data_IF_504540921755
#
_entry.id   IF_504540921755
#
_cell.length_a   1.000
_cell.length_b   1.000
_cell.length_c   1.000
_cell.angle_alpha   90.00
_cell.angle_beta   90.00
_cell.angle_gamma   90.00
#
_symmetry.space_group_name_H-M   'P 1'
#
loop_
_entity.id
_entity.type
_entity.pdbx_description
1 polymer ?
#
# COMPACT_ATOMS: atom_id res chain seq x y z
N UNK A 1 5.38 7.47 18.73
CA UNK A 1 4.75 7.12 19.24
C UNK A 1 4.52 6.86 20.86
N UNK A 2 4.01 7.25 21.43
CA UNK A 2 3.87 7.66 23.06
C UNK A 2 3.67 5.78 23.69
N UNK A 3 4.61 5.89 24.83
CA UNK A 3 4.30 4.15 25.07
C UNK A 3 3.15 3.79 25.86
N UNK A 4 1.83 4.66 25.33
CA UNK A 4 0.22 3.76 25.78
C UNK A 4 0.10 3.81 24.31
N UNK A 5 0.47 3.78 23.22
CA UNK A 5 -0.61 3.38 22.41
C UNK A 5 -1.13 2.55 22.36
N UNK A 6 -2.72 2.34 22.14
CA UNK A 6 -2.96 1.06 22.24
C UNK A 6 -2.81 -0.35 20.97
N UNK A 7 -2.06 -1.58 21.80
CA UNK A 7 -1.62 -2.50 20.51
C UNK A 7 -2.79 -3.01 19.96
N UNK A 8 -3.84 -2.38 20.48
CA UNK A 8 -5.24 -2.89 19.18
C UNK A 8 -5.60 -2.11 18.35
N UNK A 9 -4.88 -0.67 18.44
CA UNK A 9 -5.12 0.44 17.61
C UNK A 9 -5.23 0.33 16.05
N UNK A 10 -4.60 -0.72 15.40
CA UNK A 10 -4.73 -1.20 13.60
C UNK A 10 -6.00 -1.59 14.01
N UNK A 11 -6.29 -2.59 15.23
CA UNK A 11 -7.31 -3.59 14.39
C UNK A 11 -8.81 -2.29 14.57
N UNK A 12 -8.32 -1.48 15.72
CA UNK A 12 -9.92 -0.24 15.69
C UNK A 12 -9.92 0.51 14.67
N UNK A 13 -8.85 0.43 13.93
CA UNK A 13 -8.97 1.49 12.92
C UNK A 13 -9.76 0.96 11.96
N UNK A 14 -8.92 -0.26 11.71
CA UNK A 14 -9.87 -1.03 10.56
C UNK A 14 -11.25 -1.04 10.27
N UNK A 15 -11.73 -1.41 12.08
CA UNK A 15 -12.93 -1.45 11.89
C UNK A 15 -14.00 -0.07 11.77
N UNK A 16 -13.40 0.84 12.02
CA UNK A 16 -13.82 2.04 12.54
C UNK A 16 -13.61 2.35 10.68
N UNK A 17 -13.09 1.93 10.21
CA UNK A 17 -12.41 2.51 8.75
C UNK A 17 -13.65 1.75 7.94
N UNK A 18 -13.43 0.52 7.79
CA UNK A 18 -14.64 -0.49 7.23
C UNK A 18 -16.09 0.20 7.55
N UNK A 19 -16.80 -0.07 8.79
CA UNK A 19 -17.75 0.34 9.18
C UNK A 19 -18.03 1.77 8.11
N UNK A 20 -17.44 2.64 9.00
CA UNK A 20 -17.37 4.53 8.01
C UNK A 20 -17.29 4.15 6.14
N UNK A 21 -16.52 3.65 5.38
CA UNK A 21 -17.09 3.06 4.22
C UNK A 21 -18.47 2.30 3.50
N UNK A 22 -18.34 1.29 4.62
CA UNK A 22 -19.62 0.31 4.36
C UNK A 22 -20.79 0.93 4.19
N UNK A 23 -21.01 1.98 5.46
CA UNK A 23 -21.89 2.58 5.56
C UNK A 23 -22.24 4.04 4.42
N UNK A 24 -21.32 4.91 4.24
CA UNK A 24 -20.88 5.32 3.37
C UNK A 24 -21.73 4.80 1.93
N UNK A 25 -20.93 3.66 1.84
CA UNK A 25 -21.27 3.13 0.43
C UNK A 25 -22.65 2.35 0.14
N UNK A 26 -23.03 2.15 1.63
CA UNK A 26 -24.40 1.84 1.53
C UNK A 26 -25.90 2.71 1.58
N UNK A 27 -25.15 3.87 1.99
CA UNK A 27 -26.31 4.81 2.47
C UNK A 27 -26.37 6.03 1.72
N UNK A 28 -25.47 6.71 1.66
CA UNK A 28 -25.01 7.62 0.74
C UNK A 28 -24.79 7.38 -0.78
N UNK A 29 -23.77 6.83 -0.96
CA UNK A 29 -23.40 6.22 -2.28
C UNK A 29 -24.52 5.14 -3.60
N UNK A 30 -25.25 4.65 -2.25
CA UNK A 30 -25.90 3.33 -2.59
C UNK A 30 -25.40 2.15 -3.45
N UNK A 31 -24.18 1.68 -2.97
CA UNK A 31 -23.30 0.69 -4.29
C UNK A 31 -23.30 -0.29 -3.06
N UNK A 32 -22.49 -1.56 -3.86
CA UNK A 32 -22.21 -2.67 -3.04
C UNK A 32 -20.90 -2.59 -2.86
N UNK A 33 -20.81 -3.09 -1.17
CA UNK A 33 -18.95 -2.73 -0.82
C UNK A 33 -18.24 -3.98 -1.41
N UNK A 34 -18.33 -4.50 -2.17
CA UNK A 34 -17.55 -5.35 -3.21
C UNK A 34 -17.05 -3.71 -4.42
N UNK A 35 -17.87 -3.46 -4.61
CA UNK A 35 -17.40 -2.12 -5.88
C UNK A 35 -16.69 -1.39 -5.90
N UNK A 36 -15.84 -1.40 -4.37
CA UNK A 36 -14.62 -0.88 -3.75
C UNK A 36 -13.38 -1.40 -4.06
N UNK A 37 -14.04 -2.85 -4.82
CA UNK A 37 -12.52 -3.58 -4.99
C UNK A 37 -12.14 -4.85 -4.50
N UNK A 38 -13.50 -5.11 -3.87
CA UNK A 38 -13.14 -6.75 -2.89
C UNK A 38 -14.13 -7.86 -4.07
N UNK A 39 -14.62 -7.80 -4.86
CA UNK A 39 -14.84 -9.16 -5.51
C UNK A 39 -14.26 -10.06 -5.36
N UNK A 40 -14.46 -11.23 -4.28
CA UNK A 40 -13.47 -12.25 -3.63
C UNK A 40 -13.81 -13.53 -4.84
N UNK A 41 -12.97 -13.68 -5.56
CA UNK A 41 -12.90 -14.78 -6.80
C UNK A 41 -11.42 -15.20 -6.67
N UNK A 42 -11.19 -16.82 -7.59
CA UNK A 42 -9.85 -17.14 -7.47
C UNK A 42 -8.70 -16.20 -8.25
N UNK A 43 -9.30 -15.18 -9.14
CA UNK A 43 -8.41 -13.93 -9.34
C UNK A 43 -8.25 -13.47 -8.59
N UNK A 44 -9.17 -12.53 -7.69
CA UNK A 44 -8.83 -11.85 -6.63
C UNK A 44 -7.56 -12.68 -5.98
N UNK A 45 -7.74 -13.63 -5.43
CA UNK A 45 -6.43 -14.20 -4.04
C UNK A 45 -5.55 -14.97 -5.08
N UNK A 46 -5.35 -15.03 -6.42
CA UNK A 46 -4.02 -15.11 -7.51
C UNK A 46 -3.47 -13.41 -7.61
N UNK A 47 -4.12 -12.54 -7.64
CA UNK A 47 -3.41 -10.95 -7.69
C UNK A 47 -3.21 -10.53 -6.22
N UNK A 48 -3.61 -11.11 -5.06
CA UNK A 48 -3.45 -10.91 -4.10
C UNK A 48 -2.10 -11.75 -3.64
N UNK A 49 -1.73 -12.95 -3.85
CA UNK A 49 -0.73 -13.55 -4.04
C UNK A 49 0.42 -13.09 -4.59
N UNK A 50 0.22 -12.68 -5.42
CA UNK A 50 0.94 -11.57 -6.74
C UNK A 50 1.93 -10.77 -5.95
N UNK A 51 0.55 -9.79 -5.00
CA UNK A 51 0.85 -8.86 -4.58
C UNK A 51 2.22 -8.84 -3.64
N UNK A 52 1.26 -9.69 -2.31
CA UNK A 52 2.26 -10.34 -1.18
C UNK A 52 4.06 -11.01 -1.58
N UNK A 53 3.99 -11.39 -3.12
CA UNK A 53 4.88 -12.17 -3.37
C UNK A 53 6.02 -10.57 -4.32
N UNK A 54 5.32 -9.73 -4.58
CA UNK A 54 5.97 -8.63 -4.90
C UNK A 54 6.83 -7.69 -4.03
N UNK A 55 6.15 -7.35 -2.94
CA UNK A 55 6.06 -6.92 -1.80
C UNK A 55 7.70 -7.02 -0.89
N UNK A 56 7.04 -7.99 -0.24
CA UNK A 56 8.45 -9.18 -0.17
C UNK A 56 9.78 -9.09 -1.11
N UNK A 57 9.68 -9.23 -2.56
CA UNK A 57 10.61 -9.56 -3.34
C UNK A 57 11.42 -8.16 -3.32
N UNK A 58 10.63 -7.11 -3.32
CA UNK A 58 11.37 -5.70 -3.58
C UNK A 58 11.84 -5.09 -2.63
N UNK A 59 10.96 -5.44 -1.03
CA UNK A 59 11.98 -4.79 -0.14
C UNK A 59 13.33 -6.11 0.35
N UNK A 60 12.97 -7.60 -0.03
CA UNK A 60 14.54 -8.01 -0.24
C UNK A 60 15.43 -7.70 -1.26
N UNK A 61 15.48 -6.93 -2.51
CA UNK A 61 16.24 -6.96 -3.11
C UNK A 61 17.04 -5.42 -2.64
N UNK A 62 16.22 -4.42 -2.23
CA UNK A 62 16.52 -3.64 -1.34
C UNK A 62 17.49 -4.03 -0.25
N UNK A 63 17.37 -4.72 0.94
CA UNK A 63 17.86 -5.07 1.92
C UNK A 63 19.41 -5.70 1.00
N UNK A 64 19.27 -6.76 0.04
CA UNK A 64 20.55 -7.50 -0.79
C UNK A 64 21.40 -6.39 -1.45
N UNK A 65 20.90 -5.29 -1.92
CA UNK A 65 21.98 -4.54 -2.55
C UNK A 65 22.64 -3.75 -0.71
N UNK A 66 21.84 -2.72 -0.01
CA UNK A 66 22.48 -2.69 0.95
C UNK A 66 23.24 -3.20 1.80
N UNK A 67 22.89 -4.55 2.00
CA UNK A 67 23.57 -4.95 2.42
C UNK A 67 25.48 -5.52 1.91
N UNK A 68 25.17 -5.50 0.12
CA UNK A 68 26.11 -6.19 -0.16
C UNK A 68 27.59 -4.78 -0.77
N UNK A 69 26.77 -3.89 -0.63
CA UNK A 69 27.54 -2.37 -0.37
C UNK A 69 27.84 -2.11 0.83
N UNK A 70 27.65 -2.88 2.00
CA UNK A 70 28.02 -2.17 2.98
C UNK A 70 27.22 -0.78 3.99
N UNK A 71 25.79 -0.59 3.00
CA UNK A 71 25.32 0.30 3.90
C UNK A 71 24.32 -0.43 4.69
N UNK A 72 24.34 -1.33 4.68
CA UNK A 72 23.48 -2.31 5.88
C UNK A 72 24.59 -3.23 6.62
N UNK A 73 23.94 -3.08 7.51
CA UNK A 73 24.75 -4.60 8.61
C UNK A 73 23.96 -4.29 9.91
N UNK A 74 23.86 -6.05 10.03
CA UNK A 74 23.36 -6.99 10.80
C UNK A 74 23.98 -6.72 11.66
N UNK A 75 22.87 -6.29 12.96
CA UNK A 75 23.29 -6.13 14.41
C UNK A 75 22.90 -6.70 15.29
N UNK A 76 21.37 -7.92 15.09
CA UNK A 76 20.72 -8.89 15.89
C UNK A 76 19.94 -9.38 15.51
N UNK A 77 19.59 -10.33 15.66
CA UNK A 77 18.32 -11.36 15.08
C UNK A 77 17.27 -11.38 16.19
N UNK A 78 15.88 -11.73 15.59
CA UNK A 78 15.10 -11.78 16.60
C UNK A 78 14.55 -11.24 18.01
N UNK A 79 14.60 -9.54 17.44
CA UNK A 79 14.24 -8.59 18.50
C UNK A 79 13.24 -8.12 18.66
N UNK A 80 12.54 -8.40 19.66
CA UNK A 80 11.83 -7.70 20.21
C UNK A 80 11.51 -6.28 20.19
N UNK A 81 10.59 -5.73 19.79
CA UNK A 81 10.21 -4.37 20.32
C UNK A 81 9.65 -4.10 21.34
N UNK A 82 8.71 -4.96 21.78
CA UNK A 82 7.94 -4.62 23.57
C UNK A 82 8.52 -5.49 24.05
N UNK A 83 9.23 -4.90 25.61
CA UNK A 83 9.45 -5.40 26.42
C UNK A 83 8.68 -6.30 27.17
N UNK A 84 9.27 -7.38 27.76
CA UNK A 84 8.37 -8.41 27.92
C UNK A 84 7.35 -9.52 27.43
N UNK A 85 7.38 -8.75 25.74
CA UNK A 85 6.83 -9.96 25.22
C UNK A 85 7.87 -10.91 24.55
N UNK A 86 7.52 -12.40 24.29
CA UNK A 86 8.25 -13.20 23.37
C UNK A 86 8.47 -13.12 22.14
N UNK A 87 9.23 -13.19 21.19
CA UNK A 87 9.48 -12.44 19.51
C UNK A 87 8.35 -13.03 18.72
N UNK A 88 7.91 -14.36 19.16
CA UNK A 88 7.24 -14.93 18.32
C UNK A 88 5.74 -14.63 18.39
N UNK A 89 5.56 -13.65 19.22
CA UNK A 89 3.99 -12.77 19.33
C UNK A 89 4.56 -11.92 18.90
N UNK A 90 5.30 -11.05 19.42
CA UNK A 90 5.33 -9.56 19.06
C UNK A 90 5.26 -9.42 17.31
N UNK A 91 6.22 -10.52 16.67
CA UNK A 91 6.03 -10.77 15.34
C UNK A 91 4.97 -10.92 14.56
N UNK A 92 3.75 -11.43 15.03
CA UNK A 92 2.82 -11.46 15.08
C UNK A 92 1.37 -10.46 15.27
N UNK A 93 2.17 -10.18 15.89
CA UNK A 93 1.35 -8.33 16.11
C UNK A 93 1.64 -7.37 15.28
N UNK A 94 2.95 -7.52 14.59
CA UNK A 94 3.27 -6.81 14.06
C UNK A 94 3.13 -7.20 12.48
N UNK A 95 2.50 -8.19 11.97
CA UNK A 95 2.21 -9.37 10.81
C UNK A 95 0.67 -8.37 10.94
N UNK A 96 -0.16 -8.76 12.18
CA UNK A 96 -1.37 -8.60 11.93
C UNK A 96 -1.61 -6.70 11.82
N UNK A 97 -0.87 -6.16 12.33
CA UNK A 97 -1.00 -4.48 11.97
C UNK A 97 -0.53 -4.35 11.07
N UNK A 98 -0.01 -4.73 10.28
CA UNK A 98 0.67 -4.66 8.48
C UNK A 98 -0.60 -4.79 7.92
N UNK A 99 -1.66 -6.19 7.73
CA UNK A 99 -2.25 -6.54 7.71
C UNK A 99 -3.66 -5.59 7.73
N UNK A 100 -3.61 -5.23 8.93
CA UNK A 100 -5.04 -4.25 8.72
C UNK A 100 -4.51 -2.40 8.09
N UNK A 101 -3.20 -2.51 8.53
CA UNK A 101 -2.76 -0.82 7.77
C UNK A 101 -2.75 -1.40 6.40
N UNK A 102 -2.30 -2.10 5.37
CA UNK A 102 -2.47 -2.24 4.07
C UNK A 102 -3.70 -2.06 3.54
N UNK A 103 -4.69 -2.76 4.42
CA UNK A 103 -6.38 -2.86 4.00
C UNK A 103 -7.09 -1.63 4.31
N UNK A 104 -6.67 -1.01 5.17
CA UNK A 104 -8.20 0.27 5.55
C UNK A 104 -6.72 1.36 4.56
N UNK A 105 -5.82 1.54 4.75
CA UNK A 105 -5.37 2.51 3.32
C UNK A 105 -5.20 2.54 2.05
N UNK A 106 -5.27 1.37 1.41
CA UNK A 106 -6.03 1.20 0.22
C UNK A 106 -7.41 1.07 0.32
N UNK A 107 -8.00 0.04 0.91
CA UNK A 107 -9.47 0.35 1.33
C UNK A 107 -9.93 2.12 0.68
N UNK A 108 -9.17 3.14 1.75
CA UNK A 108 -9.40 4.38 1.42
C UNK A 108 -9.25 4.98 0.60
N UNK A 109 -7.78 4.95 0.28
CA UNK A 109 -7.07 5.78 -1.11
C UNK A 109 -7.58 5.07 -2.03
N UNK A 110 -7.62 3.81 -2.43
CA UNK A 110 -7.90 3.49 -4.16
C UNK A 110 -9.76 3.01 -4.00
N UNK A 111 -9.57 2.32 -3.15
CA UNK A 111 -11.25 1.58 -3.17
C UNK A 111 -12.42 2.92 -2.55
N UNK A 112 -12.21 3.76 -1.97
CA UNK A 112 -13.47 4.76 -1.67
C UNK A 112 -12.82 6.16 -2.76
N UNK A 113 -11.95 6.52 -2.15
CA UNK A 113 -11.29 7.72 -2.52
C UNK A 113 -10.89 7.99 -4.42
N UNK A 114 -10.12 7.42 -4.73
CA UNK A 114 -9.96 6.95 -6.10
C UNK A 114 -11.43 6.87 -6.83
N UNK A 115 -12.16 5.69 -6.51
CA UNK A 115 -12.82 5.45 -7.38
C UNK A 115 -14.02 6.57 -7.24
N UNK A 116 -14.76 7.34 -6.08
CA UNK A 116 -15.56 8.74 -6.24
C UNK A 116 -14.77 9.59 -7.11
N UNK A 117 -13.92 10.12 -7.03
CA UNK A 117 -12.59 10.89 -7.80
C UNK A 117 -13.56 10.74 -8.97
N UNK A 118 -13.03 9.31 -9.86
CA UNK A 118 -13.07 9.08 -11.04
C UNK A 118 -14.38 8.99 -11.77
N UNK A 119 -15.89 8.86 -10.86
CA UNK A 119 -16.85 9.01 -11.16
C UNK A 119 -17.34 10.56 -10.84
N UNK A 120 -16.94 11.35 -9.97
CA UNK A 120 -17.38 12.93 -10.41
C UNK A 120 -16.76 13.71 -11.10
N UNK A 121 -15.38 12.78 -11.70
CA UNK A 121 -14.27 13.98 -13.05
C UNK A 121 -15.05 13.15 -14.14
N UNK A 122 -16.02 12.27 -14.08
CA UNK A 122 -16.42 11.56 -15.44
C UNK A 122 -17.59 12.52 -16.16
N UNK A 123 -17.04 13.63 -16.48
CA UNK A 123 -17.75 14.75 -17.12
C UNK A 123 -17.44 15.21 -18.75
N UNK A 124 -18.20 15.59 -19.44
CA UNK A 124 -18.40 15.47 -20.73
C UNK A 124 -16.92 15.70 -21.62
N UNK A 125 -16.25 16.81 -20.94
CA UNK A 125 -14.77 17.49 -21.20
C UNK A 125 -13.99 16.74 -20.77
N UNK A 126 -14.02 16.03 -20.17
CA UNK A 126 -12.70 14.98 -19.95
C UNK A 126 -13.15 13.38 -19.78
N UNK A 127 -12.48 12.74 -20.90
CA UNK A 127 -12.92 11.00 -21.23
C UNK A 127 -12.70 10.59 -19.71
N UNK A 128 -13.23 8.71 -19.50
CA UNK A 128 -13.31 8.15 -18.70
C UNK A 128 -11.64 7.83 -18.21
N UNK A 129 -10.98 7.40 -19.58
CA UNK A 129 -9.57 7.38 -18.98
C UNK A 129 -8.67 8.56 -18.30
N UNK A 130 -9.43 9.66 -18.75
CA UNK A 130 -8.69 10.72 -18.51
C UNK A 130 -9.12 11.14 -16.50
N UNK A 131 -10.15 11.00 -16.51
CA UNK A 131 -11.05 10.91 -15.28
C UNK A 131 -10.37 10.14 -13.89
N UNK A 132 -10.33 9.03 -14.08
CA UNK A 132 -9.57 7.82 -13.52
C UNK A 132 -7.89 8.36 -13.71
N UNK A 133 -7.14 8.65 -14.42
CA UNK A 133 -5.58 9.21 -14.31
C UNK A 133 -5.73 10.32 -13.56
N UNK A 134 -6.49 10.77 -13.57
CA UNK A 134 -6.37 12.14 -13.03
C UNK A 134 -6.67 11.64 -11.43
N UNK A 135 -7.65 11.27 -10.85
CA UNK A 135 -7.86 10.56 -9.63
C UNK A 135 -6.67 9.72 -9.13
N UNK A 136 -6.34 9.09 -9.93
CA UNK A 136 -5.20 8.52 -9.63
C UNK A 136 -4.03 9.39 -9.16
N UNK A 137 -4.04 9.96 -9.83
CA UNK A 137 -2.35 11.57 -9.35
C UNK A 137 -2.77 12.16 -8.39
N UNK A 138 -4.42 12.60 -7.82
CA UNK A 138 -4.75 13.11 -6.87
C UNK A 138 -4.49 12.02 -5.70
N UNK A 139 -4.90 11.13 -5.55
CA UNK A 139 -5.12 10.70 -4.47
C UNK A 139 -3.39 9.92 -4.44
N UNK A 140 -2.63 9.40 -5.03
CA UNK A 140 -1.08 9.31 -4.92
C UNK A 140 -0.75 10.75 -4.44
N UNK A 141 -0.90 11.68 -4.70
CA UNK A 141 -0.42 13.15 -4.05
C UNK A 141 -1.03 13.44 -2.85
N UNK A 142 -2.03 13.09 -2.10
CA UNK A 142 -2.92 12.96 -1.10
C UNK A 142 -2.01 11.92 -0.03
N UNK A 143 -1.91 10.54 -0.59
CA UNK A 143 -1.04 9.87 -0.08
C UNK A 143 0.23 10.01 0.64
N UNK A 144 0.93 10.51 -0.58
CA UNK A 144 2.82 11.09 -0.21
C UNK A 144 2.63 12.42 1.40
N UNK A 145 1.52 13.31 1.19
CA UNK A 145 1.05 14.24 1.35
C UNK A 145 0.80 13.90 3.23
N UNK A 146 0.41 12.87 3.12
CA UNK A 146 0.23 12.35 4.80
C UNK A 146 1.22 12.13 5.76
N UNK A 147 2.54 11.60 5.06
CA UNK A 147 3.24 11.40 5.39
C UNK A 147 4.09 12.29 5.44
N UNK A 148 3.79 13.77 5.16
CA UNK A 148 5.14 14.67 5.08
C UNK A 148 5.07 14.99 6.84
N UNK A 149 4.05 14.60 7.54
CA UNK A 149 4.53 15.23 9.24
C UNK A 149 4.90 13.84 9.78
N UNK A 150 5.55 13.09 9.37
CA UNK A 150 6.21 11.71 9.64
C UNK A 150 7.54 12.29 10.40
N UNK A 151 8.21 11.50 11.47
CA UNK A 151 9.59 11.93 12.16
C UNK A 151 10.05 11.52 10.30
N UNK A 152 11.33 12.49 10.54
CA UNK A 152 12.36 12.21 9.48
C UNK A 152 11.85 12.61 7.92
N UNK A 153 10.90 12.72 8.10
CA UNK A 153 9.92 13.20 6.78
C UNK A 153 10.77 14.38 5.84
N UNK A 154 10.79 14.50 4.64
CA UNK A 154 11.65 15.19 3.68
C UNK A 154 10.82 15.51 2.13
N UNK A 155 10.72 16.12 1.81
CA UNK A 155 10.25 16.51 -0.14
C UNK A 155 10.62 15.40 -0.67
N UNK A 156 11.83 14.35 -0.39
CA UNK A 156 12.19 13.64 -1.05
C UNK A 156 11.30 12.06 -1.11
N UNK A 157 11.19 12.36 0.75
CA UNK A 157 10.33 10.91 1.16
C UNK A 157 8.96 11.22 0.60
N UNK A 158 7.87 12.70 0.87
CA UNK A 158 7.27 12.89 0.25
C UNK A 158 6.95 12.23 -1.34
N UNK A 159 7.75 12.73 -2.04
CA UNK A 159 7.35 12.38 -3.57
C UNK A 159 7.68 11.13 -3.40
N UNK A 160 8.26 10.48 -3.03
CA UNK A 160 8.54 9.33 -2.89
C UNK A 160 7.56 8.23 -2.66
N UNK A 161 6.61 8.91 -1.42
CA UNK A 161 5.32 8.05 -1.29
C UNK A 161 4.30 8.09 -2.04
N UNK A 162 4.52 9.50 -2.74
CA UNK A 162 3.56 9.83 -4.07
C UNK A 162 3.76 9.00 -4.99
N UNK A 163 4.75 8.49 -5.60
CA UNK A 163 5.16 7.25 -6.22
C UNK A 163 5.10 6.01 -5.76
N UNK A 164 4.67 5.65 -4.31
CA UNK A 164 3.94 4.83 -3.71
C UNK A 164 2.50 4.41 -4.04
N UNK A 165 2.12 5.82 -4.26
CA UNK A 165 0.43 5.57 -4.31
C UNK A 165 0.53 5.48 -5.62
N UNK A 166 1.12 6.34 -6.57
CA UNK A 166 1.09 5.68 -7.92
C UNK A 166 1.06 4.17 -8.71
N UNK A 167 2.32 3.57 -7.91
CA UNK A 167 1.90 2.06 -7.95
C UNK A 167 1.13 1.42 -7.41
N UNK A 168 0.25 1.48 -6.34
CA UNK A 168 -0.66 1.15 -5.61
C UNK A 168 -2.02 1.45 -6.87
N UNK A 169 -2.13 2.97 -7.12
CA UNK A 169 -2.93 2.84 -7.93
C UNK A 169 -3.13 2.56 -9.38
N UNK A 170 -1.55 2.22 -10.17
CA UNK A 170 -1.91 1.59 -11.14
C UNK A 170 -2.34 0.16 -11.05
N UNK A 171 -1.94 -0.99 -10.28
CA UNK A 171 -2.12 -2.18 -9.74
C UNK A 171 -3.87 -1.94 -9.93
N UNK A 172 -4.53 -1.03 -9.46
CA UNK A 172 -5.97 -1.01 -9.22
C UNK A 172 -6.59 -0.55 -10.34
N UNK A 173 -5.98 0.47 -11.39
CA UNK A 173 -6.52 0.78 -12.34
C UNK A 173 -6.46 -0.19 -13.47
N UNK A 174 -5.57 -1.45 -13.55
CA UNK A 174 -5.07 -2.43 -14.86
C UNK A 174 -6.03 -3.74 -13.67
N UNK A 175 -6.43 -3.74 -12.75
CA UNK A 175 -7.14 -5.48 -12.18
C UNK A 175 -8.20 -4.46 -12.02
N UNK A 176 -8.60 -3.37 -11.73
CA UNK A 176 -9.82 -3.42 -11.25
C UNK A 176 -10.50 -3.47 -9.75
N UNK A 177 -9.17 -3.90 -9.17
CA UNK A 177 -9.40 -4.96 -7.31
C UNK A 177 -8.63 -4.86 -6.39
N UNK A 178 -8.74 -4.37 -5.35
CA UNK A 178 -7.60 -4.04 -4.32
C UNK A 178 -6.26 -4.71 -4.21
N UNK A 179 -6.90 -6.50 -4.52
CA UNK A 179 -5.95 -7.34 -4.69
C UNK A 179 -4.30 -7.38 -4.39
N UNK A 180 -4.09 -6.93 -5.61
CA UNK A 180 -2.29 -6.54 -6.14
C UNK A 180 -1.73 -5.24 -4.73
N UNK A 181 -2.82 -4.29 -5.12
CA UNK A 181 -2.40 -3.02 -4.15
C UNK A 181 -2.28 -3.39 -2.57
N UNK A 182 -2.75 -4.14 -2.01
CA UNK A 182 -3.24 -4.53 -0.18
C UNK A 182 -2.00 -5.73 -0.02
N UNK A 183 -1.76 -6.92 -1.32
CA UNK A 183 -0.82 -7.76 -0.92
C UNK A 183 0.80 -6.97 -1.18
N UNK A 184 0.71 -6.13 -1.97
CA UNK A 184 2.15 -5.74 -2.13
C UNK A 184 2.51 -4.33 -0.83
N UNK A 185 1.24 -4.08 -0.17
CA UNK A 185 1.56 -2.83 0.76
C UNK A 185 1.80 -3.76 2.04
N UNK A 186 1.06 -4.89 1.97
CA UNK A 186 1.25 -5.13 3.30
C UNK A 186 2.76 -5.86 3.24
N UNK A 187 3.12 -6.97 2.83
CA UNK A 187 4.66 -6.99 2.53
C UNK A 187 5.68 -6.04 2.28
N UNK A 188 5.23 -5.00 1.55
CA UNK A 188 6.19 -4.09 1.71
C UNK A 188 6.68 -3.23 3.06
N UNK A 189 5.33 -3.39 3.95
CA UNK A 189 5.74 -2.84 5.33
C UNK A 189 6.30 -3.71 6.04
N UNK A 190 5.80 -4.92 6.17
CA UNK A 190 6.11 -6.15 6.71
C UNK A 190 7.61 -6.78 6.57
N UNK A 191 7.85 -6.81 5.33
CA UNK A 191 9.65 -6.87 5.42
C UNK A 191 9.98 -5.68 5.66
N UNK A 192 10.03 -4.71 5.08
CA UNK A 192 10.91 -3.46 5.05
C UNK A 192 11.08 -3.39 6.81
N UNK A 193 10.25 -2.99 7.80
CA UNK A 193 10.60 -2.87 9.23
C UNK A 193 10.26 -3.67 9.88
N UNK A 194 9.70 -5.14 9.76
CA UNK A 194 9.89 -6.18 10.58
C UNK A 194 10.63 -7.92 10.11
N UNK A 195 11.03 -7.70 8.88
CA UNK A 195 11.71 -8.50 8.58
C UNK A 195 13.06 -7.88 8.85
N UNK A 196 13.48 -7.13 7.73
CA UNK A 196 14.78 -6.33 7.67
C UNK A 196 15.42 -5.13 8.56
N UNK A 197 14.39 -4.81 9.30
CA UNK A 197 14.59 -3.86 10.61
C UNK A 197 14.76 -2.19 10.06
N UNK A 198 14.41 -1.94 9.15
CA UNK A 198 14.69 -0.56 8.29
C UNK A 198 13.32 0.42 8.89
N UNK A 199 13.75 1.18 9.40
CA UNK A 199 12.55 2.24 9.54
C UNK A 199 11.47 2.27 8.49
N UNK A 200 10.23 2.22 8.97
CA UNK A 200 9.25 2.43 8.06
C UNK A 200 8.83 3.58 8.21
N UNK A 201 8.06 4.80 7.33
CA UNK A 201 7.44 6.17 7.06
C UNK A 201 8.41 6.96 8.07
N UNK A 202 9.43 6.84 8.01
CA UNK A 202 10.36 7.57 9.48
C UNK A 202 10.28 6.90 10.67
N UNK A 203 10.04 5.89 10.64
CA UNK A 203 9.34 5.25 12.34
C UNK A 203 10.17 3.42 12.54
N UNK A 204 11.20 3.57 13.49
CA UNK A 204 11.68 2.70 14.04
C UNK A 204 10.00 1.88 14.77
N UNK A 205 9.98 0.67 14.49
CA UNK A 205 8.88 -0.30 15.54
C UNK A 205 9.26 -1.40 16.32
N UNK A 206 11.08 -1.38 16.10
CA UNK A 206 11.77 -2.33 17.10
C UNK A 206 11.40 -3.80 17.23
N UNK A 207 10.40 -4.02 16.54
CA UNK A 207 10.51 -5.54 16.16
C UNK A 207 10.90 -6.31 14.70
N UNK A 208 11.45 -6.89 14.87
CA UNK A 208 12.39 -7.54 13.45
C UNK A 208 12.95 -9.35 13.66
N UNK A 209 12.70 -9.41 12.45
CA UNK A 209 14.09 -10.93 12.23
C UNK A 209 14.96 -10.54 12.51
N UNK A 210 15.70 -9.51 11.46
CA UNK A 210 16.89 -8.80 11.48
C UNK A 210 17.45 -7.50 11.63
N UNK A 211 17.67 -7.51 13.15
CA UNK A 211 18.12 -5.61 13.00
C UNK A 211 19.03 -5.49 12.34
N UNK A 212 19.04 -3.96 11.75
CA UNK A 212 20.28 -3.42 11.23
C UNK A 212 20.87 -2.02 11.69
N UNK A 213 21.67 -1.53 11.12
CA UNK A 213 22.46 -0.52 11.09
C UNK A 213 22.91 0.13 10.14
N UNK A 214 21.71 0.89 9.41
CA UNK A 214 21.88 1.68 7.68
C UNK A 214 22.96 2.80 8.21
N UNK A 215 24.10 2.95 7.46
CA UNK A 215 25.39 3.86 7.22
C UNK A 215 25.42 4.47 5.82
N UNK A 216 24.92 3.81 4.66
CA UNK A 216 25.17 4.47 3.31
C UNK A 216 24.63 5.82 3.05
N UNK A 217 25.21 6.40 1.91
CA UNK A 217 24.58 7.33 1.32
C UNK A 217 22.99 7.67 1.40
N UNK A 218 22.78 9.03 2.21
CA UNK A 218 21.74 8.99 2.17
C UNK A 218 20.68 9.22 1.31
N UNK A 219 21.19 9.63 -0.36
CA UNK A 219 20.75 9.82 -1.41
C UNK A 219 20.34 8.57 -1.80
N UNK A 220 21.06 7.48 -1.51
CA UNK A 220 20.64 6.07 -1.91
C UNK A 220 19.62 5.63 -1.23
N UNK A 221 19.96 5.65 -0.03
CA UNK A 221 19.15 4.63 1.37
C UNK A 221 17.99 5.27 1.91
N UNK A 222 18.01 6.56 1.46
CA UNK A 222 17.00 7.31 2.50
C UNK A 222 17.20 7.82 3.90
N UNK A 223 18.33 7.41 4.35
CA UNK A 223 18.79 8.02 5.82
C UNK A 223 17.99 7.29 6.60
N UNK A 224 17.28 8.14 7.70
CA UNK A 224 16.73 7.86 8.93
C UNK A 224 15.27 8.02 8.14
N UNK A 225 14.79 8.35 7.19
CA UNK A 225 13.08 7.13 6.57
C UNK A 225 13.55 6.34 5.77
N UNK A 226 14.62 5.70 5.57
CA UNK A 226 14.98 4.23 5.30
C UNK A 226 14.72 4.64 3.92
N UNK A 227 14.38 3.33 2.76
CA UNK A 227 14.73 2.92 1.61
C UNK A 227 13.70 3.99 0.77
N UNK A 228 12.19 4.37 1.77
CA UNK A 228 11.02 4.86 1.07
C UNK A 228 11.63 6.59 0.51
N UNK A 229 12.61 6.85 1.36
CA UNK A 229 13.59 8.56 0.73
C UNK A 229 14.33 8.08 -0.24
N UNK A 230 14.82 7.15 -0.26
CA UNK A 230 15.84 6.52 -1.07
C UNK A 230 16.03 6.55 -2.53
N UNK A 231 17.08 6.32 -3.33
CA UNK A 231 17.21 6.05 -4.92
C UNK A 231 16.64 4.73 -4.94
N UNK A 232 17.01 4.00 -4.11
CA UNK A 232 16.92 2.27 -4.05
C UNK A 232 15.97 2.30 -4.32
N UNK A 233 14.98 2.40 -2.72
CA UNK A 233 13.53 2.55 -3.12
C UNK A 233 12.46 3.15 -4.46
N UNK A 234 13.14 4.11 -4.60
CA UNK A 234 12.63 4.57 -6.05
C UNK A 234 12.55 3.51 -6.84
N UNK A 235 13.90 3.01 -7.18
CA UNK A 235 13.74 2.14 -8.38
C UNK A 235 13.19 1.04 -8.39
N UNK A 236 13.47 0.32 -6.91
CA UNK A 236 12.13 -0.85 -6.62
C UNK A 236 11.19 -0.68 -7.00
N UNK A 237 10.15 0.95 -6.16
CA UNK A 237 8.84 1.06 -7.10
C UNK A 237 8.27 0.95 -8.89
N UNK A 238 9.73 1.62 -9.10
CA UNK A 238 9.43 1.48 -10.44
C UNK A 238 9.81 0.24 -11.18
N UNK A 239 10.79 -0.67 -10.72
CA UNK A 239 10.50 -2.01 -11.04
C UNK A 239 9.28 -2.62 -10.66
N UNK A 240 8.79 -2.21 -9.68
CA UNK A 240 7.28 -3.22 -9.19
C UNK A 240 6.56 -3.03 -10.04
N UNK A 241 6.17 -1.32 -10.53
CA UNK A 241 5.36 -1.12 -11.57
C UNK A 241 5.24 -1.85 -12.52
N UNK A 242 7.05 -2.10 -13.47
CA UNK A 242 7.08 -3.21 -14.13
C UNK A 242 6.60 -4.53 -14.15
N UNK A 243 6.84 -4.60 -13.04
CA UNK A 243 6.22 -6.02 -12.47
C UNK A 243 4.36 -6.20 -12.59
N UNK A 244 4.21 -5.57 -11.95
CA UNK A 244 2.58 -5.51 -11.87
C UNK A 244 2.04 -5.29 -13.48
N UNK A 245 2.45 -4.24 -14.45
CA UNK A 245 2.13 -4.66 -15.62
C UNK A 245 2.43 -5.68 -16.46
N UNK A 246 3.23 -6.36 -16.41
CA UNK A 246 3.58 -7.45 -16.59
C UNK A 246 2.72 -8.91 -16.75
N UNK A 247 2.57 -8.41 -14.89
CA UNK A 247 1.44 -9.69 -14.75
C UNK A 247 0.13 -9.59 -15.24
N UNK A 248 -0.32 -8.29 -15.47
CA UNK A 248 -1.55 -7.98 -16.18
C UNK A 248 -1.28 -8.33 -17.28
N UNK A 249 -0.24 -8.13 -18.08
CA UNK A 249 -0.53 -8.66 -19.54
C UNK A 249 -0.29 -10.65 -19.39
N UNK A 250 0.39 -11.33 -18.71
CA UNK A 250 0.55 -12.24 -19.07
C UNK A 250 -1.07 -13.04 -18.16
N UNK A 251 -1.33 -12.66 -17.13
CA UNK A 251 -2.92 -12.96 -16.37
C UNK A 251 -4.04 -12.75 -17.32
N UNK A 252 -4.20 -11.79 -17.76
CA UNK A 252 -5.17 -11.48 -18.55
C UNK A 252 -4.88 -11.08 -19.79
N UNK A 253 -4.21 -11.32 -20.85
CA UNK A 253 -3.65 -11.19 -21.95
C UNK A 253 -3.59 -9.56 -22.62
N UNK A 254 -4.06 -8.59 -21.68
CA UNK A 254 -3.89 -7.24 -22.41
C UNK A 254 -3.64 -6.25 -21.21
N UNK A 255 -3.33 -5.35 -21.32
CA UNK A 255 -3.09 -3.61 -20.63
C UNK A 255 -4.11 -2.80 -21.19
N UNK A 256 -5.21 -2.67 -20.63
CA UNK A 256 -6.10 -1.68 -20.24
C UNK A 256 -6.34 -1.41 -18.98
N UNK A 257 -7.08 -0.03 -19.23
CA UNK A 257 -7.34 0.68 -17.60
C UNK A 257 -8.86 0.25 -17.85
N UNK A 258 -9.48 -0.17 -16.48
CA UNK A 258 -10.74 -0.53 -15.79
C UNK A 258 -11.72 0.96 -15.83
N UNK A 259 -12.06 1.01 -17.05
CA UNK A 259 -13.04 2.31 -17.17
C UNK A 259 -13.80 2.26 -16.69
N UNK A 260 -14.41 1.39 -15.99
CA UNK A 260 -16.11 1.17 -15.44
C UNK A 260 -15.55 1.61 -14.19
N UNK A 261 -14.30 1.50 -13.53
CA UNK A 261 -14.24 2.30 -12.68
C UNK A 261 -15.23 4.09 -12.21
N UNK A 262 -15.37 4.44 -13.25
CA UNK A 262 -16.21 5.78 -13.42
C UNK A 262 -17.63 5.89 -13.73
N UNK A 263 -18.01 4.56 -13.71
CA UNK A 263 -19.11 4.29 -13.40
C UNK A 263 -19.76 3.60 -11.88
N UNK A 264 -20.67 4.04 -11.31
CA UNK A 264 -20.92 3.72 -9.67
C UNK A 264 -21.39 1.73 -10.24
N UNK A 265 -21.69 0.61 -9.69
CA UNK A 265 -22.37 -0.12 -9.45
C UNK A 265 -23.59 -0.16 -8.24
N UNK A 266 -24.60 0.73 -8.70
CA UNK A 266 -25.86 1.08 -8.18
C UNK A 266 -26.48 0.06 -7.58
N UNK A 267 -26.99 -0.23 -6.67
CA UNK A 267 -27.93 -1.06 -5.77
C UNK A 267 -28.92 -1.28 -6.33
N UNK A 268 -30.32 0.08 -7.01
CA UNK A 268 -31.37 0.23 -7.44
C UNK A 268 -31.52 -0.09 -9.40
N UNK A 269 -30.06 -0.23 -9.88
CA UNK A 269 -30.48 -0.39 -11.29
C UNK A 269 -30.75 -1.95 -11.63
N UNK A 270 -31.08 -3.10 -10.47
CA UNK A 270 -31.39 -4.29 -11.13
C UNK A 270 -32.79 -4.16 -11.39
N UNK A 271 -33.86 -3.18 -10.89
CA UNK A 271 -34.78 -3.48 -11.07
C UNK A 271 -35.52 -2.36 -12.17
N UNK A 272 -34.96 -2.11 -12.96
CA UNK A 272 -35.42 -1.51 -14.08
C UNK A 272 -35.41 -2.01 -15.25
N UNK A 273 -34.76 -3.17 -15.11
CA UNK A 273 -34.57 -4.28 -16.78
C UNK A 273 -35.11 -5.72 -16.29
N UNK A 274 -36.02 -5.61 -15.32
CA UNK A 274 -36.86 -7.17 -15.34
C UNK A 274 -38.55 -7.00 -15.62
#
# INVERSE_FOLDING_TARGET
MGKNDSILLPIELLIALLLSVWFAGRFLDRRRFADFGFRFSPSWWGDFGFGLALGALMITAIFLIELATGWATITETFKSGVNGIAFPIDILWALVTFICVGIYEELLGRGYQLKNLAEGLNVKSLSPKGAIVLAALDTSAFFGLLHAFNPNASLISTLNLMLAGLLYSTAYLLTGELAVPIGYHIMWNFFESSVFGFPLSGMDLGTTFIDIRQSGPRLWTGGAFAPEAGLVGTGARLVGILFIIGWVRLRYGKITLHEELTTPDLLVRKHQQA
#
